data_IF_522790470020
#
_entry.id   IF_522790470020
#
_cell.length_a   1.000
_cell.length_b   1.000
_cell.length_c   1.000
_cell.angle_alpha   90.00
_cell.angle_beta   90.00
_cell.angle_gamma   90.00
#
_symmetry.space_group_name_H-M   'P 1'
#
loop_
_entity.id
_entity.type
_entity.pdbx_description
1 polymer ?
#
# COMPACT_ATOMS: atom_id res chain seq x y z
N UNK A 1 34.91 24.97 -13.22
CA UNK A 1 33.70 25.42 -13.74
C UNK A 1 33.53 23.99 -14.81
N UNK A 2 32.33 23.11 -14.84
CA UNK A 2 31.17 24.01 -14.22
C UNK A 2 30.66 22.39 -13.25
N UNK A 3 30.48 23.24 -11.66
CA UNK A 3 29.80 22.73 -10.57
C UNK A 3 28.15 22.91 -11.02
N UNK A 4 28.50 23.44 -12.52
CA UNK A 4 26.60 23.66 -12.43
C UNK A 4 26.06 23.12 -13.33
N UNK A 5 26.19 21.96 -14.21
CA UNK A 5 25.92 21.32 -14.49
C UNK A 5 25.62 20.05 -13.72
N UNK A 6 24.49 20.32 -12.70
CA UNK A 6 23.75 19.39 -11.90
C UNK A 6 23.59 18.17 -12.67
N UNK A 7 24.01 17.07 -12.74
CA UNK A 7 24.16 15.88 -13.47
C UNK A 7 22.85 15.59 -13.73
N UNK A 8 22.46 15.91 -15.04
CA UNK A 8 20.56 15.31 -15.05
C UNK A 8 20.67 13.85 -14.67
N UNK A 9 21.39 12.84 -14.74
CA UNK A 9 21.24 11.82 -14.71
C UNK A 9 21.20 11.21 -13.29
N UNK A 10 22.15 12.09 -12.18
CA UNK A 10 21.63 12.18 -11.14
C UNK A 10 20.02 12.56 -10.32
N UNK A 11 19.26 13.28 -10.98
CA UNK A 11 18.10 13.51 -11.01
C UNK A 11 17.47 12.44 -11.44
N UNK A 12 17.61 12.14 -12.67
CA UNK A 12 17.12 11.05 -13.26
C UNK A 12 17.03 9.87 -12.58
N UNK A 13 18.42 9.31 -12.07
CA UNK A 13 18.40 8.22 -11.04
C UNK A 13 17.76 8.49 -9.62
N UNK A 14 17.39 10.06 -8.82
CA UNK A 14 16.79 9.92 -7.63
C UNK A 14 15.22 9.69 -8.03
N UNK A 15 14.75 10.28 -9.27
CA UNK A 15 13.24 9.92 -9.57
C UNK A 15 12.86 8.86 -9.72
N UNK A 16 13.64 7.97 -10.64
CA UNK A 16 13.42 6.44 -10.49
C UNK A 16 13.64 5.94 -9.48
N UNK A 17 14.16 5.87 -8.37
CA UNK A 17 14.42 5.53 -7.10
C UNK A 17 13.36 5.59 -6.47
N UNK A 18 12.72 6.95 -6.34
CA UNK A 18 12.01 7.23 -5.62
C UNK A 18 10.41 7.02 -6.31
N UNK A 19 10.44 6.64 -7.58
CA UNK A 19 9.79 6.06 -8.24
C UNK A 19 9.22 4.49 -7.96
N UNK A 20 10.69 3.73 -8.12
CA UNK A 20 10.47 2.22 -7.42
C UNK A 20 10.12 2.07 -6.39
N UNK A 21 10.95 3.18 -5.27
CA UNK A 21 10.01 3.00 -3.85
C UNK A 21 8.78 3.06 -3.65
N UNK A 22 8.30 4.23 -4.70
CA UNK A 22 6.62 3.93 -4.01
C UNK A 22 5.56 3.45 -4.59
N UNK A 23 6.14 2.44 -5.68
CA UNK A 23 5.49 1.06 -6.49
C UNK A 23 5.76 0.23 -5.41
N UNK A 24 7.04 -0.46 -4.93
CA UNK A 24 7.05 -1.69 -4.13
C UNK A 24 6.25 -0.94 -2.57
N UNK A 25 6.36 -0.23 -2.15
CA UNK A 25 5.38 0.60 -1.31
C UNK A 25 4.18 0.52 -1.03
N UNK A 26 3.76 0.89 -2.34
CA UNK A 26 1.97 0.47 -2.96
C UNK A 26 1.75 -0.79 -2.91
N UNK A 27 2.73 -1.52 -3.33
CA UNK A 27 2.83 -3.11 -3.48
C UNK A 27 2.64 -3.77 -2.35
N UNK A 28 3.62 -3.16 -1.55
CA UNK A 28 3.53 -3.99 0.07
C UNK A 28 2.33 -3.36 0.53
N UNK A 29 2.05 -2.05 0.93
CA UNK A 29 0.65 -1.70 1.49
C UNK A 29 -0.63 -2.12 1.10
N UNK A 30 -2.05 -3.04 1.44
CA UNK A 30 -2.82 -3.32 0.45
C UNK A 30 -4.09 -2.13 0.46
N UNK A 31 -3.37 -1.11 -0.18
CA UNK A 31 -4.52 -0.26 -0.13
C UNK A 31 -5.59 -0.28 -0.94
N UNK A 32 -6.18 -1.18 -1.56
CA UNK A 32 -7.25 -1.26 -2.52
C UNK A 32 -8.05 -2.46 -1.63
N UNK A 33 -7.69 -3.19 -0.75
CA UNK A 33 -8.74 -4.01 0.32
C UNK A 33 -8.59 -3.10 1.28
N UNK A 34 -8.44 -2.03 1.41
CA UNK A 34 -8.53 -1.08 2.83
C UNK A 34 -9.43 0.18 2.36
N UNK A 35 -9.50 0.16 0.70
CA UNK A 35 -10.44 0.93 0.84
C UNK A 35 -11.66 0.36 0.11
N UNK A 36 -11.51 -0.84 -0.14
CA UNK A 36 -12.99 -1.72 -0.62
C UNK A 36 -13.90 -2.43 1.06
N UNK A 37 -12.75 -2.77 2.55
CA UNK A 37 -13.30 -2.24 4.09
C UNK A 37 -13.66 -1.20 4.33
N UNK A 38 -13.17 -0.22 3.93
CA UNK A 38 -14.07 1.18 4.37
C UNK A 38 -15.28 1.59 3.52
N UNK A 39 -15.42 1.61 2.35
CA UNK A 39 -16.54 0.83 1.52
C UNK A 39 -17.66 0.22 2.33
N UNK A 40 -17.05 -0.63 2.72
CA UNK A 40 -18.14 -1.84 3.61
C UNK A 40 -18.10 -0.96 5.18
N UNK A 41 -17.96 -0.40 5.43
CA UNK A 41 -18.01 -0.07 6.84
C UNK A 41 -17.13 -0.75 7.84
N UNK A 42 -16.55 -1.16 7.58
CA UNK A 42 -15.68 -2.02 8.27
C UNK A 42 -14.49 -1.69 8.66
N UNK A 43 -14.06 -1.19 9.69
CA UNK A 43 -12.91 -0.87 11.09
C UNK A 43 -11.85 -1.27 10.74
N UNK A 44 -11.22 -1.51 9.49
CA UNK A 44 -9.97 -1.92 9.65
C UNK A 44 -8.57 -0.87 9.25
N UNK A 45 -7.66 -1.00 10.03
CA UNK A 45 -6.31 0.11 10.33
C UNK A 45 -5.31 -0.62 8.99
N UNK A 46 -4.74 0.34 7.94
CA UNK A 46 -4.05 0.22 7.16
C UNK A 46 -2.70 -0.43 7.90
N UNK A 47 -1.94 0.17 8.75
CA UNK A 47 -0.94 -0.08 9.69
C UNK A 47 -1.54 -2.09 9.98
N UNK A 48 -2.38 -2.62 10.45
CA UNK A 48 -3.28 -3.65 10.74
C UNK A 48 -3.26 -4.52 9.51
N UNK A 49 -3.43 -4.27 8.29
CA UNK A 49 -3.74 -4.75 6.79
C UNK A 49 -1.88 -5.00 6.54
N UNK A 50 -0.96 -4.01 7.03
CA UNK A 50 0.12 -3.75 6.79
C UNK A 50 0.77 -5.43 7.52
N UNK A 51 0.36 -5.29 8.86
CA UNK A 51 0.58 -6.20 10.08
C UNK A 51 0.73 -7.09 9.36
N UNK A 52 -0.70 -8.06 8.80
CA UNK A 52 -1.18 -9.14 8.86
C UNK A 52 -0.06 -9.77 7.43
N UNK A 53 0.24 -9.01 6.58
CA UNK A 53 1.18 -9.27 5.01
C UNK A 53 2.92 -9.58 6.07
N UNK A 54 2.81 -8.76 7.33
CA UNK A 54 4.58 -8.94 8.02
C UNK A 54 4.11 -10.28 8.58
N UNK A 55 3.06 -10.57 9.08
CA UNK A 55 2.90 -11.49 9.56
C UNK A 55 3.01 -13.23 8.54
N UNK A 56 3.00 -12.94 7.47
CA UNK A 56 2.58 -13.99 6.37
C UNK A 56 1.30 -13.76 6.20
N UNK A 57 0.38 -13.60 6.56
CA UNK A 57 -1.12 -13.77 6.16
C UNK A 57 -1.64 -12.90 5.26
N UNK A 58 -2.05 -13.83 4.28
CA UNK A 58 -3.02 -12.98 3.08
C UNK A 58 -4.27 -11.90 3.65
N UNK A 59 -4.20 -10.72 3.93
CA UNK A 59 -5.58 -9.86 4.38
C UNK A 59 -6.61 -10.20 3.89
N UNK A 60 -6.85 -10.68 2.55
CA UNK A 60 -7.51 -10.58 1.77
C UNK A 60 -8.87 -11.51 2.21
N UNK A 61 -8.22 -12.64 2.29
CA UNK A 61 -8.31 -14.00 3.03
C UNK A 61 -9.42 -13.16 4.62
N UNK A 62 -9.45 -12.60 4.99
CA UNK A 62 -9.85 -12.20 6.49
C UNK A 62 -10.64 -11.17 6.42
N UNK A 63 -10.50 -9.89 5.49
CA UNK A 63 -11.23 -8.75 4.83
C UNK A 63 -12.52 -8.87 4.43
N UNK A 64 -12.27 -9.77 3.25
CA UNK A 64 -13.38 -10.37 2.31
C UNK A 64 -14.59 -10.75 3.11
N UNK A 65 -14.00 -12.38 3.80
CA UNK A 65 -15.62 -12.87 4.77
C UNK A 65 -15.66 -11.47 5.71
N UNK A 66 -14.92 -10.52 6.62
CA UNK A 66 -15.44 -9.72 7.47
C UNK A 66 -16.52 -8.45 6.36
N UNK A 67 -15.70 -8.24 5.49
CA UNK A 67 -17.31 -7.52 4.61
C UNK A 67 -18.34 -7.79 4.36
N UNK A 68 -18.10 -9.33 4.04
CA UNK A 68 -19.52 -9.77 3.58
C UNK A 68 -20.41 -9.86 4.65
N UNK A 69 -19.81 -10.39 6.19
CA UNK A 69 -20.53 -10.27 7.50
C UNK A 69 -21.10 -8.65 7.57
N UNK A 70 -20.53 -7.84 7.24
CA UNK A 70 -21.02 -6.62 8.01
C UNK A 70 -22.15 -6.43 6.73
N UNK A 71 -21.82 -6.93 5.82
CA UNK A 71 -22.95 -6.54 4.76
C UNK A 71 -24.20 -7.22 5.14
N UNK A 72 -24.14 -8.55 5.74
CA UNK A 72 -25.15 -9.81 5.90
C UNK A 72 -25.88 -9.29 6.91
N UNK A 73 -25.39 -8.31 8.20
CA UNK A 73 -25.54 -8.00 9.49
C UNK A 73 -25.15 -8.62 10.30
N UNK A 74 -24.57 -9.48 10.08
CA UNK A 74 -23.73 -10.23 11.12
C UNK A 74 -22.27 -9.43 11.94
#
# INVERSE_FOLDING_TARGET
MDIMAMPIWLLVIIIAAAFLFLVLFFNFVPVTLWISALAANVRVGILTLVGMRLRRVVPARIVNPLIKAVKAGL
#
